data_IF_541060294777
#
_entry.id   IF_541060294777
#
_cell.length_a   1.000
_cell.length_b   1.000
_cell.length_c   1.000
_cell.angle_alpha   90.00
_cell.angle_beta   90.00
_cell.angle_gamma   90.00
#
_symmetry.space_group_name_H-M   'P 1'
#
loop_
_entity.id
_entity.type
_entity.pdbx_description
1 polymer ?
#
# COMPACT_ATOMS: atom_id res chain seq x y z
N UNK A 1 -26.79 -7.98 -21.03
CA UNK A 1 -25.58 -7.76 -20.76
C UNK A 1 -25.17 -6.14 -21.56
N UNK A 2 -25.73 -5.22 -20.48
CA UNK A 2 -25.17 -3.84 -21.46
C UNK A 2 -24.40 -2.98 -20.33
N UNK A 3 -24.02 -3.58 -19.27
CA UNK A 3 -23.03 -3.48 -18.28
C UNK A 3 -21.55 -2.60 -18.66
N UNK A 4 -21.04 -2.86 -19.46
CA UNK A 4 -19.65 -2.77 -19.47
C UNK A 4 -19.99 -1.13 -19.84
N UNK A 5 -20.40 -1.08 -21.05
CA UNK A 5 -21.45 0.30 -22.17
C UNK A 5 -21.23 1.38 -20.96
N UNK A 6 -22.32 1.19 -19.72
CA UNK A 6 -22.65 2.33 -19.19
C UNK A 6 -21.79 2.33 -18.06
N UNK A 7 -20.37 1.45 -17.68
CA UNK A 7 -19.47 2.11 -16.85
C UNK A 7 -18.46 2.27 -17.09
N UNK A 8 -18.17 2.46 -18.77
CA UNK A 8 -16.92 2.98 -19.65
C UNK A 8 -16.75 4.54 -18.88
N UNK A 9 -15.87 5.46 -19.11
CA UNK A 9 -15.48 6.24 -19.60
C UNK A 9 -15.66 7.04 -20.61
N UNK A 10 -16.67 8.29 -20.83
CA UNK A 10 -17.55 8.93 -21.87
C UNK A 10 -16.57 8.77 -22.74
N UNK A 11 -14.81 9.13 -22.37
CA UNK A 11 -14.05 9.16 -23.99
C UNK A 11 -14.06 7.74 -24.62
N UNK A 12 -14.11 6.65 -23.52
CA UNK A 12 -13.96 5.29 -24.40
C UNK A 12 -15.49 4.78 -24.96
N UNK A 13 -16.21 5.46 -24.05
CA UNK A 13 -17.72 5.09 -25.03
C UNK A 13 -17.60 5.76 -26.24
N UNK A 14 -17.23 6.97 -26.48
CA UNK A 14 -16.87 7.51 -27.83
C UNK A 14 -16.50 7.13 -29.07
N UNK A 15 -15.20 7.08 -28.33
CA UNK A 15 -13.75 5.75 -29.03
C UNK A 15 -14.01 4.67 -29.64
N UNK A 16 -15.24 4.09 -28.82
CA UNK A 16 -15.99 2.27 -29.09
C UNK A 16 -17.10 2.27 -29.90
N UNK A 17 -17.70 3.69 -29.86
CA UNK A 17 -19.04 3.88 -30.40
C UNK A 17 -19.93 2.62 -31.45
N UNK A 18 -18.79 2.34 -32.27
CA UNK A 18 -19.26 1.14 -33.56
C UNK A 18 -19.18 -0.07 -33.47
N UNK A 19 -18.89 -0.42 -32.40
CA UNK A 19 -18.46 -1.81 -32.06
C UNK A 19 -19.24 -2.67 -31.27
N UNK A 20 -20.45 -2.66 -31.84
CA UNK A 20 -21.91 -3.15 -31.28
C UNK A 20 -21.65 -4.64 -30.54
N UNK A 21 -20.50 -5.53 -30.92
CA UNK A 21 -20.73 -7.04 -30.39
C UNK A 21 -19.96 -6.73 -29.30
N UNK A 22 -20.34 -7.21 -28.03
CA UNK A 22 -19.42 -7.12 -26.13
C UNK A 22 -18.40 -7.72 -26.04
N UNK A 23 -18.10 -9.04 -27.06
CA UNK A 23 -17.20 -9.80 -26.62
C UNK A 23 -16.02 -8.87 -27.53
N UNK A 24 -16.17 -8.80 -28.88
CA UNK A 24 -15.19 -7.52 -29.41
C UNK A 24 -14.95 -6.39 -28.74
N UNK A 25 -16.17 -5.75 -28.10
CA UNK A 25 -15.96 -4.62 -27.38
C UNK A 25 -14.47 -4.94 -26.37
N UNK A 26 -14.96 -6.02 -25.53
CA UNK A 26 -13.95 -6.56 -24.33
C UNK A 26 -12.60 -6.87 -25.22
N UNK A 27 -12.68 -7.82 -25.50
CA UNK A 27 -11.13 -7.81 -26.51
C UNK A 27 -10.77 -6.86 -26.97
N UNK A 28 -11.27 -5.77 -27.57
CA UNK A 28 -10.58 -4.32 -28.00
C UNK A 28 -10.08 -3.89 -26.73
N UNK A 29 -10.52 -3.15 -25.37
CA UNK A 29 -10.34 -2.77 -24.64
C UNK A 29 -9.29 -3.10 -23.87
N UNK A 30 -9.30 -5.32 -23.53
CA UNK A 30 -8.20 -6.09 -23.14
C UNK A 30 -6.62 -5.67 -23.88
N UNK A 31 -7.30 -5.99 -25.10
CA UNK A 31 -5.74 -5.26 -26.09
C UNK A 31 -5.61 -3.79 -26.06
N UNK A 32 -6.08 -3.03 -25.82
CA UNK A 32 -5.38 -1.56 -25.42
C UNK A 32 -4.87 -1.65 -24.01
N UNK A 33 -5.40 -2.14 -23.12
CA UNK A 33 -4.40 -2.20 -21.74
C UNK A 33 -4.02 -3.12 -21.07
N UNK A 34 -3.37 -4.19 -22.16
CA UNK A 34 -2.88 -5.10 -22.16
C UNK A 34 -1.59 -4.59 -21.98
N UNK A 35 -0.84 -3.63 -22.57
CA UNK A 35 0.75 -3.35 -22.71
C UNK A 35 0.68 -2.37 -20.93
N UNK A 36 -0.84 -1.89 -20.53
CA UNK A 36 0.03 -1.37 -19.34
C UNK A 36 0.18 -2.48 -18.06
N UNK A 37 -0.36 -3.39 -17.89
CA UNK A 37 0.40 -4.62 -17.04
C UNK A 37 1.78 -4.78 -17.39
N UNK A 38 2.36 -4.99 -18.68
CA UNK A 38 3.74 -4.92 -19.30
C UNK A 38 4.56 -4.00 -18.73
N UNK A 39 4.02 -2.95 -18.31
CA UNK A 39 4.82 -1.41 -17.55
C UNK A 39 4.35 -1.19 -16.25
N UNK A 40 3.60 -1.50 -15.81
CA UNK A 40 3.12 -1.89 -14.54
C UNK A 40 3.57 -2.59 -13.41
N UNK A 41 4.20 -3.52 -14.39
CA UNK A 41 4.22 -5.16 -13.08
C UNK A 41 6.16 -4.73 -12.73
N UNK A 42 6.47 -4.42 -13.72
CA UNK A 42 8.14 -3.98 -13.59
C UNK A 42 8.48 -2.87 -12.82
N UNK A 43 7.68 -1.93 -12.62
CA UNK A 43 7.92 -1.09 -11.71
C UNK A 43 6.84 -1.01 -10.06
N UNK A 44 5.77 -1.97 -10.30
CA UNK A 44 5.34 -2.33 -8.83
C UNK A 44 6.80 -3.21 -8.24
N UNK A 45 7.19 -4.06 -8.81
CA UNK A 45 8.41 -4.60 -8.20
C UNK A 45 9.44 -4.14 -8.01
N UNK A 46 10.02 -3.30 -8.42
CA UNK A 46 11.27 -2.74 -8.12
C UNK A 46 10.59 -1.29 -6.94
N UNK A 47 9.63 -0.78 -7.07
CA UNK A 47 9.40 0.01 -5.93
C UNK A 47 9.62 -0.47 -4.66
N UNK A 48 10.73 0.19 -4.44
CA UNK A 48 11.80 0.24 -2.92
C UNK A 48 11.51 1.26 -1.69
N UNK A 49 10.42 0.72 -1.05
CA UNK A 49 9.80 1.62 -0.21
C UNK A 49 10.86 1.24 1.46
N UNK A 50 10.68 2.33 1.85
CA UNK A 50 11.08 3.00 3.13
C UNK A 50 9.96 3.25 4.13
N UNK A 51 9.78 2.66 5.29
CA UNK A 51 8.77 3.64 5.75
C UNK A 51 8.94 5.02 6.59
N UNK A 52 10.12 5.56 6.72
CA UNK A 52 10.84 6.18 6.98
C UNK A 52 10.41 7.59 5.84
N UNK A 53 10.43 6.86 4.61
CA UNK A 53 9.85 8.06 3.96
C UNK A 53 8.70 8.85 3.69
N UNK A 54 7.64 8.15 4.84
CA UNK A 54 6.22 8.85 4.52
C UNK A 54 5.98 9.30 5.77
N UNK A 55 5.30 10.45 5.40
CA UNK A 55 5.07 11.44 7.02
C UNK A 55 4.18 10.28 8.02
N UNK A 56 3.75 9.04 7.61
CA UNK A 56 2.54 8.37 8.55
C UNK A 56 2.71 6.92 8.08
N UNK A 57 2.47 5.93 9.03
CA UNK A 57 2.32 4.59 9.03
C UNK A 57 0.82 4.29 7.87
N UNK A 58 0.00 5.22 8.20
CA UNK A 58 -1.11 5.09 7.14
C UNK A 58 -0.88 5.38 6.09
N UNK A 59 0.27 6.65 5.41
CA UNK A 59 0.28 6.74 4.03
C UNK A 59 1.03 5.96 3.51
N UNK A 60 2.53 5.14 4.26
CA UNK A 60 3.13 4.11 3.76
C UNK A 60 2.12 2.76 3.64
N UNK A 61 0.88 2.51 4.32
CA UNK A 61 0.36 1.08 4.10
C UNK A 61 -0.72 1.65 2.83
N UNK A 62 -1.16 2.89 2.54
CA UNK A 62 -2.06 3.33 1.53
C UNK A 62 -1.03 2.58 -0.06
N UNK A 63 -0.17 3.07 0.19
CA UNK A 63 1.18 2.95 -0.94
C UNK A 63 1.63 1.53 -1.08
N UNK A 64 1.76 1.07 -0.26
CA UNK A 64 1.70 -0.43 -0.43
C UNK A 64 0.51 -1.29 -0.94
N UNK A 65 -0.44 -0.99 -0.23
CA UNK A 65 -1.88 -1.43 -0.72
C UNK A 65 -1.98 -1.62 -2.17
N UNK A 66 -1.72 0.10 -3.19
CA UNK A 66 -1.67 0.05 -3.94
C UNK A 66 -0.38 -0.37 -4.59
N UNK A 67 0.49 -0.87 -4.59
CA UNK A 67 1.58 -1.74 -5.03
C UNK A 67 0.94 -3.18 -5.25
N UNK A 68 0.83 -3.39 -4.32
CA UNK A 68 0.10 -5.08 -3.81
C UNK A 68 -0.94 -5.29 -4.92
N UNK A 69 -1.83 -4.38 -5.22
CA UNK A 69 -3.10 -4.21 -6.09
C UNK A 69 -3.19 -4.39 -7.53
N UNK A 70 -1.87 -3.23 -7.59
CA UNK A 70 -1.01 -3.69 -9.55
C UNK A 70 -0.32 -4.73 -9.74
N UNK A 71 -0.50 -5.20 -8.65
CA UNK A 71 0.44 -6.93 -8.98
C UNK A 71 -0.52 -7.74 -9.21
N UNK A 72 -1.32 -7.77 -7.86
CA UNK A 72 -2.57 -8.57 -8.40
C UNK A 72 -3.33 -8.62 -9.25
N UNK A 73 -3.45 -7.19 -10.25
CA UNK A 73 -3.97 -6.94 -11.37
C UNK A 73 -3.31 -7.26 -12.34
N UNK A 74 -1.81 -7.54 -12.40
CA UNK A 74 -1.23 -8.32 -13.39
C UNK A 74 -0.73 -9.51 -13.04
N UNK A 75 -1.47 -10.19 -12.45
CA UNK A 75 -1.40 -11.47 -12.41
C UNK A 75 -0.88 -12.57 -10.99
N UNK A 76 0.09 -11.35 -10.38
CA UNK A 76 0.84 -11.63 -9.13
C UNK A 76 -0.09 -12.59 -8.04
N UNK A 77 0.10 -13.56 -7.48
CA UNK A 77 -0.39 -14.02 -5.99
C UNK A 77 0.52 -13.26 -4.99
N UNK A 78 -0.22 -12.43 -4.09
CA UNK A 78 -0.09 -11.54 -3.16
C UNK A 78 -0.01 -12.51 -1.92
N UNK A 79 0.43 -13.07 -0.88
CA UNK A 79 0.18 -13.68 0.53
C UNK A 79 0.05 -12.71 1.71
N UNK A 80 -0.25 -13.21 2.73
CA UNK A 80 0.22 -12.34 3.68
C UNK A 80 1.43 -12.46 3.61
N UNK A 81 2.39 -13.61 4.09
CA UNK A 81 3.96 -13.89 4.21
C UNK A 81 4.44 -12.78 3.33
N UNK A 82 4.24 -12.85 2.29
CA UNK A 82 4.53 -11.25 1.24
C UNK A 82 4.53 -10.29 1.73
N UNK A 83 3.45 -9.64 2.30
CA UNK A 83 3.25 -7.87 2.93
C UNK A 83 3.93 -8.00 4.18
N UNK A 84 4.21 -8.99 5.11
CA UNK A 84 4.86 -9.36 5.98
C UNK A 84 6.37 -9.06 6.43
N UNK A 85 7.20 -9.84 4.98
CA UNK A 85 8.19 -9.56 4.75
C UNK A 85 8.67 -8.30 3.95
N UNK A 86 8.13 -8.05 2.95
CA UNK A 86 7.65 -7.06 2.30
C UNK A 86 7.72 -5.80 3.10
N UNK A 87 6.88 -5.60 4.47
CA UNK A 87 7.33 -4.57 5.33
C UNK A 87 8.01 -4.46 6.35
N UNK A 88 8.67 -5.59 6.60
CA UNK A 88 9.55 -6.14 7.38
C UNK A 88 11.46 -5.55 6.74
N UNK A 89 10.64 -5.83 5.20
CA UNK A 89 12.21 -4.98 4.50
C UNK A 89 12.18 -3.55 4.28
N UNK A 90 11.15 -2.97 4.88
CA UNK A 90 10.95 -1.71 4.46
C UNK A 90 11.56 -0.42 5.40
N UNK A 91 11.75 -1.37 7.11
CA UNK A 91 12.63 -0.72 7.46
C UNK A 91 14.17 0.16 8.08
N UNK A 92 14.63 1.01 7.35
CA UNK A 92 15.76 1.41 8.02
C UNK A 92 16.85 0.80 8.53
N UNK A 93 18.33 0.58 8.69
CA UNK A 93 19.25 -0.29 8.80
C UNK A 93 19.09 0.33 10.60
N UNK A 94 18.87 1.81 10.78
CA UNK A 94 18.70 1.93 11.95
C UNK A 94 17.63 1.59 13.35
N UNK A 95 16.41 1.59 12.44
CA UNK A 95 15.74 0.43 12.79
C UNK A 95 15.33 -0.65 13.30
N UNK A 96 16.59 -1.91 12.81
CA UNK A 96 16.86 -3.11 12.57
C UNK A 96 16.57 -4.07 13.69
N UNK A 97 16.98 -3.58 15.08
CA UNK A 97 16.51 -4.05 16.50
C UNK A 97 14.37 -4.44 16.49
N UNK A 98 14.00 -3.06 16.40
CA UNK A 98 12.60 -2.64 16.40
C UNK A 98 11.69 -3.80 15.15
N UNK A 99 12.99 -4.02 13.98
CA UNK A 99 12.17 -5.08 13.17
C UNK A 99 12.29 -6.42 13.41
N UNK A 100 13.50 -6.96 14.31
CA UNK A 100 13.62 -7.94 14.51
C UNK A 100 12.47 -8.57 15.64
N UNK A 101 12.14 -7.48 16.65
CA UNK A 101 11.83 -7.67 17.63
C UNK A 101 10.04 -7.60 17.20
N UNK A 102 9.66 -7.17 15.82
CA UNK A 102 8.17 -7.55 15.42
C UNK A 102 8.02 -8.70 14.50
N UNK A 103 9.27 -8.96 14.13
CA UNK A 103 9.86 -10.39 13.49
C UNK A 103 9.46 -11.69 14.55
N UNK A 104 10.14 -11.33 15.56
CA UNK A 104 9.58 -12.55 16.91
C UNK A 104 8.39 -12.90 17.04
N UNK A 105 7.40 -11.78 16.86
CA UNK A 105 6.21 -12.31 17.67
C UNK A 105 5.16 -13.06 16.86
N UNK A 106 6.00 -13.11 15.37
CA UNK A 106 5.64 -14.60 14.48
C UNK A 106 4.06 -13.95 14.02
N UNK A 107 3.77 -12.75 14.02
CA UNK A 107 2.41 -12.62 13.36
C UNK A 107 2.09 -13.41 11.53
N UNK A 108 0.83 -13.84 11.96
CA UNK A 108 0.09 -14.27 10.71
C UNK A 108 -0.53 -13.74 9.30
N UNK A 109 -0.98 -12.97 9.93
CA UNK A 109 -1.61 -11.59 8.99
C UNK A 109 -1.05 -10.35 8.97
N UNK A 110 -1.07 -9.49 8.53
CA UNK A 110 -0.56 -7.99 7.68
C UNK A 110 -1.45 -7.13 8.73
N UNK A 111 -2.50 -7.18 8.95
CA UNK A 111 -3.53 -6.35 9.78
C UNK A 111 -2.71 -6.45 11.28
N UNK A 112 -2.42 -7.59 12.04
CA UNK A 112 -1.33 -7.52 13.22
C UNK A 112 -0.67 -6.68 13.24
N UNK A 113 0.63 -6.32 12.54
CA UNK A 113 1.59 -5.79 11.80
C UNK A 113 1.24 -4.69 11.93
N UNK A 114 -0.21 -4.02 10.92
CA UNK A 114 0.30 -2.95 10.77
C UNK A 114 -0.78 -1.61 12.17
N UNK A 115 -1.63 -2.83 12.80
CA UNK A 115 -2.23 -2.30 13.92
C UNK A 115 -0.97 -1.84 14.71
N UNK A 116 -0.05 -2.87 15.21
CA UNK A 116 1.05 -2.54 16.01
C UNK A 116 1.86 -1.15 15.50
N UNK A 117 2.06 -1.41 14.73
CA UNK A 117 3.40 0.34 14.15
C UNK A 117 1.82 1.36 13.86
N UNK A 118 0.93 1.55 13.70
CA UNK A 118 -0.22 2.77 14.27
C UNK A 118 -0.21 3.14 15.51
N UNK A 119 -0.19 2.08 16.32
CA UNK A 119 -0.29 2.20 18.15
C UNK A 119 0.94 3.26 18.48
N UNK A 120 2.32 2.39 17.97
CA UNK A 120 3.73 3.02 17.68
C UNK A 120 4.16 4.17 17.64
N UNK A 121 3.43 4.80 16.33
CA UNK A 121 3.40 6.07 15.53
C UNK A 121 2.66 6.79 16.87
N UNK A 122 1.17 6.57 17.29
CA UNK A 122 0.46 7.51 17.92
C UNK A 122 1.15 7.70 19.26
N UNK A 123 1.83 6.44 20.11
CA UNK A 123 2.59 6.38 20.80
C UNK A 123 3.89 7.51 21.29
N UNK A 124 4.49 7.47 20.54
CA UNK A 124 5.62 8.23 19.86
C UNK A 124 5.33 9.84 19.89
N UNK A 125 3.48 10.15 18.99
CA UNK A 125 3.60 11.48 19.03
C UNK A 125 3.46 12.05 20.24
N UNK A 126 2.67 11.56 21.36
CA UNK A 126 2.02 11.83 22.64
C UNK A 126 3.53 11.98 23.42
N UNK A 127 4.26 10.96 23.31
CA UNK A 127 5.75 10.89 23.79
C UNK A 127 5.93 12.27 23.16
N UNK A 128 6.29 12.55 22.45
CA UNK A 128 7.41 13.90 21.28
C UNK A 128 6.48 15.53 22.06
N UNK A 129 4.71 15.18 22.47
CA UNK A 129 4.11 16.55 22.90
C UNK A 129 4.52 16.55 24.05
N UNK A 130 4.24 15.71 25.24
CA UNK A 130 4.60 15.24 26.81
C UNK A 130 6.10 16.14 26.81
N UNK A 131 7.02 15.66 25.79
CA UNK A 131 7.94 16.08 25.91
C UNK A 131 8.20 17.87 25.31
N UNK A 132 7.85 17.91 24.53
CA UNK A 132 7.27 19.52 24.15
C UNK A 132 7.20 20.51 25.29
N UNK A 133 6.02 19.75 25.78
CA UNK A 133 4.73 20.59 26.40
C UNK A 133 5.61 21.20 27.76
N UNK A 134 6.53 20.34 28.49
CA UNK A 134 7.29 20.42 29.88
C UNK A 134 8.64 20.72 29.73
N UNK A 135 8.81 21.55 30.09
CA UNK A 135 11.16 21.81 30.59
C UNK A 135 11.15 20.52 31.37
N UNK A 136 12.20 19.95 31.42
CA UNK A 136 12.97 19.56 32.09
C UNK A 136 13.41 19.99 33.40
N UNK A 137 13.34 19.88 34.81
CA UNK A 137 12.89 20.22 36.17
C UNK A 137 11.60 20.89 36.89
N UNK A 138 11.14 20.98 35.81
CA UNK A 138 9.30 21.61 36.29
C UNK A 138 9.06 20.50 37.72
N UNK A 139 8.35 21.21 38.46
CA UNK A 139 7.81 20.41 40.42
C UNK A 139 6.68 19.89 39.29
N UNK A 140 6.42 18.96 40.04
CA UNK A 140 5.11 17.65 39.61
C UNK A 140 3.82 18.56 40.43
N UNK A 141 2.80 18.17 39.55
CA UNK A 141 1.83 18.78 40.04
C UNK A 141 1.48 19.08 41.53
N UNK A 142 0.23 19.35 42.27
CA UNK A 142 0.03 19.52 43.36
C UNK A 142 -0.71 18.15 43.61
#
# INVERSE_FOLDING_TARGET
>A
MIFIRRHLDESLKSEYLTVEDLLALWNALKSRYNHQTTVILPRARYDYLRIQDFKSVTEYNSTLFRITSQMKLCGDIITEEMLLEKTFSTFHASNMVLQQQNRARGFTEYNQLISVLLVAEQNNELLMKNHNSRPTGSAPFP
#
